data_IF_393843692533
#
_entry.id   IF_393843692533
#
_cell.length_a   1.000
_cell.length_b   1.000
_cell.length_c   1.000
_cell.angle_alpha   90.00
_cell.angle_beta   90.00
_cell.angle_gamma   90.00
#
_symmetry.space_group_name_H-M   'P 1'
#
loop_
_entity.id
_entity.type
_entity.pdbx_description
1 polymer ?
#
# COMPACT_ATOMS: atom_id res chain seq x y z
N UNK A 1 59.60 16.63 -23.15
CA UNK A 1 58.58 16.10 -22.94
C UNK A 1 57.31 16.85 -22.84
N UNK A 2 56.33 17.07 -23.97
CA UNK A 2 55.51 17.89 -24.22
C UNK A 2 53.94 17.23 -23.20
N UNK A 3 53.50 17.71 -22.68
CA UNK A 3 52.08 17.01 -22.10
C UNK A 3 50.79 17.63 -23.16
N UNK A 4 50.26 16.80 -23.33
CA UNK A 4 49.45 16.96 -24.58
C UNK A 4 48.36 17.54 -23.67
N UNK A 5 47.82 19.08 -24.35
CA UNK A 5 46.24 18.80 -23.26
C UNK A 5 45.11 18.79 -24.12
N UNK A 6 43.98 17.65 -23.82
CA UNK A 6 43.06 17.13 -23.96
C UNK A 6 41.79 18.29 -23.45
N UNK A 7 41.93 18.67 -24.10
CA UNK A 7 40.15 19.96 -23.76
C UNK A 7 38.84 18.84 -24.19
N UNK A 8 38.20 18.71 -22.77
CA UNK A 8 36.86 18.54 -23.14
C UNK A 8 35.47 20.02 -22.98
N UNK A 9 35.42 19.86 -24.60
CA UNK A 9 34.44 20.56 -24.83
C UNK A 9 33.32 19.79 -24.42
N UNK A 10 32.49 20.54 -23.34
CA UNK A 10 31.46 19.74 -22.80
C UNK A 10 30.41 20.75 -23.43
N UNK A 11 29.24 19.75 -24.54
CA UNK A 11 28.63 20.80 -25.28
C UNK A 11 27.76 20.88 -24.05
N UNK A 12 27.24 21.96 -23.82
CA UNK A 12 26.26 22.89 -23.31
C UNK A 12 24.73 22.76 -23.57
N UNK A 13 24.28 21.68 -22.47
CA UNK A 13 23.10 21.24 -22.60
C UNK A 13 21.61 21.95 -22.99
N UNK A 14 20.74 21.77 -23.41
CA UNK A 14 19.54 22.45 -23.92
C UNK A 14 18.26 23.34 -22.86
N UNK A 15 18.07 24.62 -22.93
CA UNK A 15 17.74 24.78 -21.67
C UNK A 15 16.52 24.33 -21.08
N UNK A 16 16.74 24.21 -19.72
CA UNK A 16 15.55 23.49 -18.55
C UNK A 16 14.15 24.71 -18.73
N UNK A 17 13.53 24.13 -19.79
CA UNK A 17 12.05 24.58 -19.44
C UNK A 17 11.16 24.59 -18.13
N UNK A 18 11.50 25.99 -17.49
CA UNK A 18 10.80 25.76 -15.99
C UNK A 18 9.12 25.75 -16.20
N UNK A 19 8.97 24.85 -15.52
CA UNK A 19 7.34 24.43 -15.57
C UNK A 19 7.63 23.30 -14.87
N UNK A 20 7.63 23.00 -13.59
CA UNK A 20 7.00 22.70 -12.49
C UNK A 20 5.78 22.57 -12.70
N UNK A 21 4.58 21.38 -12.96
CA UNK A 21 3.43 21.40 -12.69
C UNK A 21 3.35 21.67 -11.35
N UNK A 22 2.21 23.03 -10.94
CA UNK A 22 1.56 22.97 -9.63
C UNK A 22 0.73 21.88 -8.93
N UNK A 23 1.27 21.23 -8.16
CA UNK A 23 0.34 19.78 -7.73
C UNK A 23 -0.78 20.15 -7.01
N UNK A 24 -1.87 20.96 -6.87
CA UNK A 24 -2.69 20.97 -5.92
C UNK A 24 -3.67 20.74 -7.21
N UNK A 25 -4.04 20.89 -8.77
CA UNK A 25 -5.02 20.77 -9.75
C UNK A 25 -4.61 19.59 -9.96
N UNK A 26 -3.88 18.84 -10.15
CA UNK A 26 -3.34 17.48 -10.57
C UNK A 26 -4.44 15.94 -9.72
N UNK A 27 -3.87 16.19 -8.52
CA UNK A 27 -3.77 15.13 -7.48
C UNK A 27 -5.52 14.57 -7.57
N UNK A 28 -6.58 15.83 -7.51
CA UNK A 28 -7.50 15.65 -7.47
C UNK A 28 -8.15 14.81 -8.63
N UNK A 29 -8.10 15.55 -9.90
CA UNK A 29 -8.37 14.83 -11.38
C UNK A 29 -7.58 13.16 -11.37
N UNK A 30 -6.13 13.15 -11.04
CA UNK A 30 -5.86 11.73 -10.98
C UNK A 30 -6.38 10.76 -10.39
N UNK A 31 -6.94 11.57 -8.91
CA UNK A 31 -7.21 10.25 -8.06
C UNK A 31 -8.78 10.06 -8.98
N UNK A 32 -9.69 10.99 -9.34
CA UNK A 32 -10.71 10.85 -9.88
C UNK A 32 -10.94 9.40 -11.09
N UNK A 33 -9.88 10.60 -12.10
CA UNK A 33 -9.71 9.81 -13.44
C UNK A 33 -9.25 7.93 -12.79
N UNK A 34 -8.85 7.75 -11.80
CA UNK A 34 -8.48 6.08 -11.56
C UNK A 34 -9.11 5.58 -10.97
N UNK A 35 -10.02 6.38 -10.13
CA UNK A 35 -11.59 5.84 -9.81
C UNK A 35 -12.14 5.51 -10.35
N UNK A 36 -12.75 6.45 -11.59
CA UNK A 36 -13.21 5.60 -12.82
C UNK A 36 -12.77 4.79 -13.45
N UNK A 37 -11.60 4.68 -13.72
CA UNK A 37 -10.82 3.58 -14.02
C UNK A 37 -11.11 2.21 -13.64
N UNK A 38 -11.30 2.42 -12.28
CA UNK A 38 -11.08 1.08 -11.56
C UNK A 38 -12.60 0.69 -11.17
N UNK A 39 -13.37 1.64 -11.51
CA UNK A 39 -14.93 1.01 -10.95
C UNK A 39 -15.49 0.38 -12.38
N UNK A 40 -14.87 0.84 -13.62
CA UNK A 40 -14.96 0.20 -14.63
C UNK A 40 -14.32 -0.89 -14.91
N UNK A 41 -13.24 -1.09 -14.33
CA UNK A 41 -12.67 -2.70 -14.61
C UNK A 41 -12.72 -3.55 -13.81
N UNK A 42 -13.58 -3.32 -11.91
CA UNK A 42 -14.03 -4.02 -11.13
C UNK A 42 -15.54 -3.22 -10.56
N UNK A 43 -16.23 -3.40 -11.74
CA UNK A 43 -18.08 -3.36 -11.18
C UNK A 43 -18.27 -3.47 -10.34
N UNK A 44 -18.30 -2.90 -9.22
CA UNK A 44 -18.91 -2.68 -8.14
C UNK A 44 -19.92 -3.89 -8.31
N UNK A 45 -20.12 -5.00 -7.52
CA UNK A 45 -21.47 -6.06 -7.04
C UNK A 45 -21.59 -5.43 -6.00
N UNK A 46 -22.73 -4.94 -5.37
CA UNK A 46 -23.02 -4.13 -3.94
C UNK A 46 -23.18 -5.84 -3.30
N UNK A 47 -22.14 -5.96 -2.65
CA UNK A 47 -22.12 -7.17 -1.91
C UNK A 47 -23.08 -6.47 -0.51
N UNK A 48 -23.65 -6.99 -0.24
CA UNK A 48 -24.76 -6.84 0.75
C UNK A 48 -24.32 -7.79 1.74
N UNK A 49 -23.71 -7.36 3.42
CA UNK A 49 -23.35 -7.84 4.25
C UNK A 49 -24.73 -7.84 5.25
N UNK A 50 -25.19 -9.25 5.65
CA UNK A 50 -26.05 -9.38 6.51
C UNK A 50 -25.68 -8.90 8.01
N UNK A 51 -25.94 -8.42 9.22
CA UNK A 51 -25.64 -7.99 10.24
C UNK A 51 -24.97 -9.15 10.70
N UNK A 52 -25.03 -10.55 11.00
CA UNK A 52 -24.14 -11.29 12.07
C UNK A 52 -22.98 -11.79 11.21
N UNK A 53 -22.89 -11.50 9.74
CA UNK A 53 -21.63 -11.52 8.90
C UNK A 53 -20.77 -10.05 8.94
N UNK A 54 -21.60 -8.80 9.41
CA UNK A 54 -21.03 -8.04 9.47
C UNK A 54 -20.19 -7.44 11.33
N UNK A 55 -20.82 -8.01 11.40
CA UNK A 55 -20.39 -8.19 13.04
C UNK A 55 -19.15 -9.29 13.70
N UNK A 56 -19.18 -10.37 12.65
CA UNK A 56 -18.29 -11.33 12.66
C UNK A 56 -17.16 -10.73 11.82
N UNK A 57 -17.05 -9.96 10.73
CA UNK A 57 -16.05 -9.25 9.81
C UNK A 57 -15.36 -8.68 11.22
N UNK A 58 -15.89 -7.38 11.91
CA UNK A 58 -15.71 -6.31 12.25
C UNK A 58 -14.91 -6.84 14.05
N UNK A 59 -15.31 -7.90 14.22
CA UNK A 59 -14.51 -8.75 15.50
C UNK A 59 -13.03 -8.70 15.26
N UNK A 60 -12.78 -9.89 13.85
CA UNK A 60 -12.02 -10.64 13.33
C UNK A 60 -10.72 -9.42 12.84
N UNK A 61 -11.16 -7.94 12.55
CA UNK A 61 -10.38 -6.92 12.32
C UNK A 61 -9.95 -6.18 13.56
N UNK A 62 -11.31 -6.08 14.63
CA UNK A 62 -10.69 -5.52 15.82
C UNK A 62 -9.66 -6.22 16.39
N UNK A 63 -10.01 -7.63 16.45
CA UNK A 63 -9.39 -8.27 17.23
C UNK A 63 -7.07 -8.14 16.38
N UNK A 64 -7.75 -8.61 15.40
CA UNK A 64 -6.35 -8.27 14.18
C UNK A 64 -5.38 -7.11 14.89
N UNK A 65 -6.11 -5.63 14.60
CA UNK A 65 -5.62 -4.55 15.17
C UNK A 65 -5.44 -4.25 16.97
N UNK A 66 -5.93 -4.94 17.82
CA UNK A 66 -5.70 -5.20 18.76
C UNK A 66 -4.23 -6.02 19.27
N UNK A 67 -3.89 -6.74 18.34
CA UNK A 67 -2.68 -7.83 18.41
C UNK A 67 -1.61 -7.12 17.99
N UNK A 68 -2.01 -6.54 16.90
CA UNK A 68 -0.93 -5.87 16.30
C UNK A 68 -0.58 -4.82 17.24
N UNK A 69 -1.32 -4.07 17.86
CA UNK A 69 -0.99 -2.99 18.74
C UNK A 69 -0.59 -3.86 20.33
N UNK A 70 -0.62 -5.35 20.70
CA UNK A 70 0.10 -5.85 21.26
C UNK A 70 1.61 -5.85 21.61
N UNK A 71 1.36 -6.04 19.80
CA UNK A 71 3.15 -6.60 19.19
C UNK A 71 4.03 -5.67 19.54
N UNK A 72 3.63 -4.19 19.39
CA UNK A 72 4.06 -3.29 19.03
C UNK A 72 4.25 -2.92 20.46
N UNK A 73 3.66 -2.75 21.79
CA UNK A 73 3.87 -3.06 22.69
C UNK A 73 4.89 -3.44 23.59
N UNK A 74 5.13 -5.03 22.86
CA UNK A 74 6.01 -5.74 23.34
C UNK A 74 7.11 -5.63 22.96
N UNK A 75 7.41 -5.38 21.84
CA UNK A 75 8.55 -4.81 21.09
C UNK A 75 9.10 -3.83 21.49
N UNK A 76 8.39 -2.28 21.92
CA UNK A 76 9.01 -1.37 22.85
C UNK A 76 9.52 -2.14 24.51
N UNK A 77 9.16 -2.90 24.78
CA UNK A 77 9.16 -3.46 26.22
C UNK A 77 10.62 -4.43 25.66
N UNK A 78 11.04 -4.51 24.65
CA UNK A 78 11.99 -5.56 24.82
C UNK A 78 11.77 -7.10 24.60
N UNK A 79 10.75 -7.57 24.33
CA UNK A 79 10.41 -8.47 24.92
C UNK A 79 10.16 -9.33 23.47
N UNK A 80 9.94 -8.78 22.70
CA UNK A 80 10.30 -9.51 20.70
C UNK A 80 11.40 -8.58 20.55
N UNK A 81 12.22 -9.54 19.63
CA UNK A 81 13.58 -9.45 18.72
C UNK A 81 13.34 -9.34 17.41
N UNK A 82 14.42 -8.79 16.52
CA UNK A 82 14.49 -8.64 15.21
C UNK A 82 13.55 -7.12 14.75
N UNK A 83 12.96 -6.85 13.53
CA UNK A 83 12.20 -6.38 12.92
C UNK A 83 11.24 -6.44 12.64
N UNK A 84 10.35 -5.73 13.55
CA UNK A 84 8.44 -6.58 13.53
C UNK A 84 7.80 -5.25 12.31
N UNK A 85 6.97 -5.75 11.40
CA UNK A 85 6.50 -4.81 10.57
C UNK A 85 4.61 -5.28 10.79
N UNK A 86 4.12 -4.14 11.39
CA UNK A 86 2.93 -4.21 11.80
C UNK A 86 1.90 -3.96 10.91
N UNK A 87 1.09 -4.34 10.86
CA UNK A 87 -0.23 -4.83 9.49
C UNK A 87 -1.66 -3.67 10.18
N UNK A 88 -1.08 -3.07 10.96
CA UNK A 88 -2.02 -1.76 11.44
C UNK A 88 -2.48 -0.74 10.02
N UNK A 89 -4.09 -0.75 9.96
CA UNK A 89 -5.27 -0.22 8.86
C UNK A 89 -5.31 -1.05 7.44
N UNK A 90 -4.36 -2.11 7.64
CA UNK A 90 -4.92 -2.99 5.94
C UNK A 90 -5.82 -4.51 7.14
N UNK A 91 -6.62 -4.52 8.52
CA UNK A 91 -7.27 -5.17 8.65
C UNK A 91 -8.87 -5.84 7.75
N UNK A 92 -9.15 -5.09 7.87
CA UNK A 92 -10.06 -5.52 6.47
C UNK A 92 -9.67 -6.24 4.85
N UNK A 93 -8.12 -6.03 4.68
CA UNK A 93 -7.64 -6.59 3.71
C UNK A 93 -7.43 -8.36 3.86
N UNK A 94 -6.76 -8.55 5.22
CA UNK A 94 -6.65 -9.81 5.65
C UNK A 94 -8.14 -10.53 5.95
N UNK A 95 -8.90 -9.79 6.42
CA UNK A 95 -9.93 -10.32 6.98
C UNK A 95 -11.17 -11.05 5.72
N UNK A 96 -11.03 -9.48 4.88
CA UNK A 96 -12.20 -10.17 3.72
C UNK A 96 -11.39 -11.46 3.22
N UNK A 97 -10.20 -11.18 2.50
CA UNK A 97 -9.69 -12.65 1.85
C UNK A 97 -9.64 -13.55 2.46
N UNK A 98 -9.52 -13.77 3.73
CA UNK A 98 -9.35 -15.25 4.54
C UNK A 98 -11.06 -15.93 5.02
N UNK A 99 -11.47 -14.92 4.97
CA UNK A 99 -13.62 -15.38 5.35
C UNK A 99 -13.84 -15.74 3.81
N UNK A 100 -13.45 -14.99 2.50
CA UNK A 100 -13.46 -15.54 1.57
C UNK A 100 -13.00 -17.10 0.75
N UNK A 101 -12.05 -17.19 1.48
CA UNK A 101 -11.11 -18.33 1.38
C UNK A 101 -12.17 -19.87 1.89
N UNK A 102 -12.12 -21.00 1.08
CA UNK A 102 -12.37 -22.49 1.39
C UNK A 102 -11.02 -23.11 2.02
N UNK A 103 -11.11 -23.06 3.59
CA UNK A 103 -9.59 -23.59 3.96
C UNK A 103 -8.92 -24.83 3.95
N UNK A 104 -10.20 -25.67 3.23
CA UNK A 104 -9.26 -27.14 3.21
C UNK A 104 -9.28 -26.49 1.96
N UNK A 105 -8.98 -26.15 0.91
CA UNK A 105 -9.21 -26.17 -0.98
C UNK A 105 -8.05 -25.03 -1.65
N UNK A 106 -8.00 -24.25 -0.65
CA UNK A 106 -7.24 -22.63 -0.92
C UNK A 106 -6.21 -22.31 -0.49
N UNK A 107 -5.56 -21.74 -1.31
CA UNK A 107 -3.95 -21.35 -0.52
C UNK A 107 -3.53 -20.51 -1.41
N UNK A 108 -2.72 -19.73 -0.06
CA UNK A 108 -2.48 -18.43 -0.46
C UNK A 108 -1.19 -18.22 -0.39
N UNK A 109 -0.05 -17.68 -0.72
CA UNK A 109 1.30 -17.55 -0.50
C UNK A 109 1.98 -15.76 -0.08
N UNK A 110 2.66 -15.33 0.80
CA UNK A 110 3.01 -14.06 1.26
C UNK A 110 4.10 -14.06 1.46
N UNK A 111 4.56 -13.05 1.11
CA UNK A 111 6.64 -12.64 1.83
C UNK A 111 6.67 -12.69 3.60
N UNK A 112 5.59 -12.44 3.72
CA UNK A 112 5.64 -12.92 5.12
C UNK A 112 4.38 -13.54 5.90
#
# INVERSE_FOLDING_TARGET
MTQADMGHDIAAAPGSASGAPTCSADVTSLVGAHAERLENLYPSVPATVNREEGLMLYRDMTLGRRFEDKCAEMYYRGKMFGFVHLYNGQEAVSTGVIKAMKLQHDWFCSTY
#
